data_IF_140013605457
#
_entry.id   IF_140013605457
#
_cell.length_a   1.000
_cell.length_b   1.000
_cell.length_c   1.000
_cell.angle_alpha   90.00
_cell.angle_beta   90.00
_cell.angle_gamma   90.00
#
_symmetry.space_group_name_H-M   'P 1'
#
loop_
_entity.id
_entity.type
_entity.pdbx_description
1 polymer ?
#
# COMPACT_ATOMS: atom_id res chain seq x y z
N UNK A 1 27.35 8.01 -2.69
CA UNK A 1 27.26 7.02 -3.63
C UNK A 1 26.56 5.86 -3.60
N UNK A 2 25.10 5.93 -3.47
CA UNK A 2 24.57 4.45 -3.14
C UNK A 2 23.92 3.93 -4.93
N UNK A 3 25.17 3.00 -5.16
CA UNK A 3 25.05 1.82 -6.18
C UNK A 3 23.59 1.13 -6.20
N UNK A 4 22.53 1.13 -6.95
CA UNK A 4 21.89 0.34 -6.96
C UNK A 4 22.28 -0.53 -8.09
N UNK A 5 22.71 -1.97 -7.73
CA UNK A 5 22.62 -2.95 -8.16
C UNK A 5 20.98 -4.11 -8.21
N UNK A 6 20.54 -3.77 -9.48
CA UNK A 6 19.18 -4.34 -10.10
C UNK A 6 19.95 -5.87 -10.50
N UNK A 7 19.83 -6.65 -9.28
CA UNK A 7 20.01 -7.93 -10.09
C UNK A 7 18.41 -8.60 -10.40
N UNK A 8 17.77 -8.81 -11.40
CA UNK A 8 16.75 -9.08 -11.87
C UNK A 8 17.33 -10.80 -11.90
N UNK A 9 17.46 -11.33 -10.47
CA UNK A 9 17.03 -12.46 -10.56
C UNK A 9 15.41 -12.74 -10.89
N UNK A 10 14.86 -13.51 -11.47
CA UNK A 10 13.71 -13.81 -11.53
C UNK A 10 13.28 -15.13 -10.53
N UNK A 11 13.03 -14.42 -9.30
CA UNK A 11 12.62 -15.34 -8.21
C UNK A 11 11.11 -15.76 -8.64
N UNK A 12 11.48 -16.81 -8.55
CA UNK A 12 10.07 -18.22 -8.73
C UNK A 12 9.30 -17.59 -7.77
N UNK A 13 7.91 -17.43 -8.42
CA UNK A 13 7.05 -17.37 -7.37
C UNK A 13 6.85 -18.12 -6.76
N UNK A 14 6.78 -17.50 -5.26
CA UNK A 14 6.79 -18.61 -4.52
C UNK A 14 5.38 -19.07 -4.04
N UNK A 15 4.87 -19.91 -4.37
CA UNK A 15 3.58 -20.49 -4.04
C UNK A 15 3.79 -21.46 -3.12
N UNK A 16 3.79 -20.80 -1.90
CA UNK A 16 3.86 -21.30 -0.66
C UNK A 16 2.47 -22.15 -0.65
N UNK A 17 2.06 -23.68 -0.03
CA UNK A 17 0.90 -24.21 0.05
C UNK A 17 -0.10 -23.14 0.63
N UNK A 18 -0.51 -22.66 0.68
CA UNK A 18 -1.27 -21.80 1.92
C UNK A 18 -2.88 -20.96 0.84
N UNK A 19 -3.24 -21.57 0.78
CA UNK A 19 -4.71 -21.09 0.09
C UNK A 19 -4.78 -20.36 -1.09
N UNK A 20 -4.55 -20.32 -2.20
CA UNK A 20 -4.82 -19.79 -3.45
C UNK A 20 -5.97 -18.53 -3.12
N UNK A 21 -5.92 -17.62 -3.11
CA UNK A 21 -6.82 -16.24 -3.44
C UNK A 21 -7.51 -16.73 -4.17
N UNK A 22 -8.74 -16.58 -3.83
CA UNK A 22 -10.30 -16.30 -5.20
C UNK A 22 -9.67 -15.44 -5.74
N UNK A 23 -10.29 -15.57 -7.47
CA UNK A 23 -10.33 -14.72 -8.38
C UNK A 23 -9.99 -13.11 -7.96
N UNK A 24 -11.67 -12.97 -7.23
CA UNK A 24 -11.68 -11.77 -6.78
C UNK A 24 -10.82 -10.97 -6.47
N UNK A 25 -10.43 -11.44 -4.79
CA UNK A 25 -9.09 -11.72 -3.72
C UNK A 25 -7.91 -11.34 -4.69
N UNK A 26 -7.28 -12.59 -5.46
CA UNK A 26 -6.13 -12.29 -6.56
C UNK A 26 -6.08 -10.88 -7.02
N UNK A 27 -7.41 -10.82 -7.75
CA UNK A 27 -7.21 -9.39 -8.72
C UNK A 27 -7.39 -8.21 -8.07
N UNK A 28 -7.56 -7.96 -6.61
CA UNK A 28 -7.54 -6.98 -5.69
C UNK A 28 -5.88 -6.80 -5.16
N UNK A 29 -5.66 -7.88 -5.18
CA UNK A 29 -4.07 -7.97 -4.59
C UNK A 29 -2.94 -7.34 -5.48
N UNK A 30 -3.42 -8.29 -6.38
CA UNK A 30 -2.50 -7.66 -7.97
C UNK A 30 -2.69 -6.31 -8.31
N UNK A 31 -3.76 -5.37 -8.19
CA UNK A 31 -4.34 -4.03 -8.47
C UNK A 31 -3.40 -3.37 -7.17
N UNK A 32 -3.15 -3.94 -5.87
CA UNK A 32 -2.51 -3.14 -4.92
C UNK A 32 -1.10 -3.09 -4.88
N UNK A 33 -0.79 -4.29 -5.65
CA UNK A 33 1.07 -4.42 -5.53
C UNK A 33 1.32 -3.35 -6.86
N UNK A 34 0.65 -3.41 -7.99
CA UNK A 34 1.24 -2.38 -9.12
C UNK A 34 0.81 -1.12 -8.62
N UNK A 35 -0.14 -0.53 -7.44
CA UNK A 35 -0.35 0.65 -7.22
C UNK A 35 0.69 0.82 -6.21
N UNK A 36 1.55 0.11 -5.42
CA UNK A 36 1.98 0.16 -4.29
C UNK A 36 3.68 0.41 -5.29
N UNK A 37 4.23 -0.73 -6.60
CA UNK A 37 5.64 0.14 -7.41
C UNK A 37 5.79 1.21 -7.75
N UNK A 38 4.25 1.72 -7.89
CA UNK A 38 4.32 3.02 -9.23
C UNK A 38 3.96 3.89 -8.22
N UNK A 39 4.17 3.98 -6.98
CA UNK A 39 3.97 5.15 -5.90
C UNK A 39 5.04 5.82 -5.70
N UNK A 40 4.87 7.53 -5.54
CA UNK A 40 5.58 8.47 -6.13
C UNK A 40 6.19 8.60 -4.73
N UNK A 41 5.77 7.74 -3.32
CA UNK A 41 6.27 8.05 -2.17
C UNK A 41 6.93 6.84 -1.49
N UNK A 42 7.47 5.68 -2.57
CA UNK A 42 8.19 4.88 -1.67
C UNK A 42 7.87 4.11 -0.87
N UNK A 43 9.17 3.69 -0.04
CA UNK A 43 8.70 3.83 1.66
C UNK A 43 8.54 4.61 2.32
N UNK A 44 8.69 5.68 1.94
CA UNK A 44 8.46 7.07 2.70
C UNK A 44 6.77 6.83 2.59
N UNK A 45 5.91 5.98 1.99
CA UNK A 45 4.40 5.98 1.57
C UNK A 45 3.64 6.46 3.07
N UNK A 46 2.87 6.83 3.11
CA UNK A 46 1.97 6.80 3.82
C UNK A 46 0.89 6.72 4.55
N UNK A 47 -0.10 5.89 5.12
CA UNK A 47 -1.47 4.97 5.28
C UNK A 47 -1.98 5.45 3.89
N UNK A 48 -2.51 4.56 3.43
CA UNK A 48 -3.40 5.16 2.03
C UNK A 48 -4.96 5.78 2.47
N UNK A 49 -5.29 5.52 3.26
CA UNK A 49 -6.47 6.49 3.93
C UNK A 49 -5.98 8.22 4.33
N UNK A 50 -5.00 8.31 4.59
CA UNK A 50 -4.10 9.73 4.84
C UNK A 50 -3.42 10.16 3.95
N UNK A 51 -3.01 9.25 2.68
CA UNK A 51 -2.03 9.72 1.39
C UNK A 51 -2.85 10.91 0.66
N UNK A 52 -2.22 11.69 0.18
CA UNK A 52 -2.43 13.05 -0.13
C UNK A 52 -3.19 12.79 -1.84
N UNK A 53 -2.13 11.66 -1.75
CA UNK A 53 -2.79 11.05 -3.44
C UNK A 53 -4.05 9.77 -3.89
N UNK A 54 -4.89 10.10 -4.74
CA UNK A 54 -6.01 9.01 -4.90
C UNK A 54 -5.45 8.74 -5.77
N UNK A 55 -4.84 7.49 -5.73
CA UNK A 55 -4.07 6.68 -6.63
C UNK A 55 -5.52 5.54 -7.01
N UNK A 56 -6.23 4.99 -5.93
CA UNK A 56 -7.12 3.97 -6.70
C UNK A 56 -8.56 4.67 -7.06
N UNK A 57 -8.69 3.43 -7.75
CA UNK A 57 -10.06 3.86 -9.04
C UNK A 57 -11.23 3.32 -7.51
N UNK A 58 -12.27 4.30 -7.56
CA UNK A 58 -13.33 4.28 -6.50
C UNK A 58 -14.00 3.00 -6.12
N UNK A 59 -14.22 2.11 -7.24
CA UNK A 59 -14.36 0.63 -7.02
C UNK A 59 -13.55 -0.02 -6.65
N UNK A 60 -12.42 -0.25 -6.58
CA UNK A 60 -11.24 -0.79 -5.74
C UNK A 60 -10.67 -0.19 -4.82
N UNK A 61 -10.84 1.03 -4.74
CA UNK A 61 -10.79 1.56 -2.95
C UNK A 61 -11.93 1.00 -2.00
N UNK A 62 -13.11 0.92 -2.55
CA UNK A 62 -14.27 0.22 -1.73
C UNK A 62 -14.19 -1.49 -1.88
N UNK A 63 -13.94 -1.96 -2.52
CA UNK A 63 -13.11 -3.60 -2.57
C UNK A 63 -11.78 -3.91 -1.21
N UNK A 64 -11.60 -2.77 -1.11
CA UNK A 64 -10.19 -2.54 -0.09
C UNK A 64 -10.74 -2.30 1.35
N UNK A 65 -11.51 -1.44 1.21
CA UNK A 65 -12.15 -0.83 2.90
C UNK A 65 -13.18 -2.21 3.05
N UNK A 66 -13.96 -2.85 1.97
CA UNK A 66 -14.79 -4.38 2.51
C UNK A 66 -13.75 -5.18 2.92
N UNK A 67 -12.73 -5.21 2.56
CA UNK A 67 -11.84 -6.46 2.95
C UNK A 67 -11.26 -5.75 4.37
N UNK A 68 -10.73 -4.57 4.88
CA UNK A 68 -10.29 -4.12 5.81
C UNK A 68 -11.27 -4.02 6.81
N UNK A 69 -12.42 -3.91 6.93
CA UNK A 69 -13.52 -4.22 7.55
C UNK A 69 -13.56 -5.32 7.94
N UNK A 70 -13.57 -6.61 7.16
CA UNK A 70 -13.88 -7.88 7.47
C UNK A 70 -12.35 -8.18 8.44
N UNK A 71 -11.26 -7.75 8.04
CA UNK A 71 -9.74 -8.37 8.66
C UNK A 71 -9.62 -7.60 9.92
N UNK A 72 -10.26 -6.15 9.75
CA UNK A 72 -10.04 -5.52 10.93
C UNK A 72 -9.72 -6.37 12.30
N UNK A 73 -11.06 -6.31 12.70
CA UNK A 73 -11.69 -6.95 14.17
C UNK A 73 -10.72 -8.44 14.04
N UNK A 74 -10.53 -9.35 13.32
CA UNK A 74 -9.75 -10.39 13.25
C UNK A 74 -8.42 -10.68 13.54
N UNK A 75 -7.60 -9.34 13.47
CA UNK A 75 -6.10 -9.11 13.27
C UNK A 75 -6.09 -8.73 14.98
N UNK A 76 -6.86 -8.09 15.54
CA UNK A 76 -7.51 -7.91 17.06
C UNK A 76 -7.09 -8.78 17.59
N UNK A 77 -7.65 -10.08 17.23
CA UNK A 77 -7.77 -11.04 18.21
C UNK A 77 -6.65 -12.34 17.71
N UNK A 78 -5.70 -12.34 16.72
CA UNK A 78 -4.68 -12.96 16.33
C UNK A 78 -3.60 -12.60 16.55
N UNK A 79 -3.42 -11.41 16.26
CA UNK A 79 -2.12 -10.54 16.12
C UNK A 79 -2.02 -8.95 16.62
N UNK A 80 -2.32 -9.18 18.09
CA UNK A 80 -2.89 -7.80 18.81
C UNK A 80 -2.05 -6.70 18.64
N UNK A 81 -0.60 -6.99 18.66
CA UNK A 81 0.42 -6.18 18.80
C UNK A 81 0.72 -5.80 17.18
N UNK A 82 0.14 -6.23 15.89
CA UNK A 82 0.02 -5.83 14.74
C UNK A 82 -0.94 -5.19 14.51
N UNK A 83 -1.98 -5.10 14.90
CA UNK A 83 -3.33 -4.66 14.85
C UNK A 83 -3.52 -3.30 15.44
N UNK A 84 -2.57 -3.07 16.79
CA UNK A 84 -2.21 -1.95 17.73
C UNK A 84 -1.15 -1.04 16.77
N UNK A 85 -0.32 -1.62 16.06
CA UNK A 85 0.37 -0.83 15.39
C UNK A 85 -0.56 -0.95 14.18
N UNK A 86 -0.59 -1.13 13.18
CA UNK A 86 -2.03 -0.66 12.51
C UNK A 86 -2.67 0.47 12.79
N UNK A 87 -2.97 0.09 13.88
CA UNK A 87 -3.92 1.55 14.35
C UNK A 87 -3.14 2.72 14.78
N UNK A 88 -2.23 2.71 15.18
CA UNK A 88 -1.13 3.67 15.27
C UNK A 88 -0.30 4.44 13.79
N UNK A 89 -0.38 3.41 13.18
CA UNK A 89 0.36 3.97 11.93
C UNK A 89 -0.69 4.91 10.78
N UNK A 90 -2.27 4.71 11.54
CA UNK A 90 -3.44 5.05 11.19
C UNK A 90 -3.14 6.90 11.67
N UNK A 91 -2.37 6.82 12.71
CA UNK A 91 -1.94 8.62 13.40
C UNK A 91 -0.85 9.22 12.84
N UNK A 92 -0.09 8.47 11.95
CA UNK A 92 1.11 9.07 11.62
C UNK A 92 0.92 10.32 10.34
N UNK A 93 1.25 11.40 10.67
CA UNK A 93 1.27 12.30 9.44
C UNK A 93 1.84 11.84 8.42
N UNK A 94 1.44 11.84 6.97
CA UNK A 94 2.19 11.96 5.85
C UNK A 94 3.28 12.11 5.87
N UNK A 95 4.30 11.15 5.79
CA UNK A 95 5.43 11.77 5.37
C UNK A 95 6.07 12.64 4.08
N UNK A 96 5.68 13.66 4.30
CA UNK A 96 5.44 14.63 3.19
C UNK A 96 7.44 14.69 2.48
N UNK A 97 7.55 13.97 1.87
CA UNK A 97 8.75 13.58 0.63
C UNK A 97 8.52 15.01 -0.16
N UNK A 98 9.68 15.74 -0.44
CA UNK A 98 9.96 16.81 -1.19
C UNK A 98 9.20 17.12 -2.37
N UNK A 99 9.47 15.78 -2.97
CA UNK A 99 9.28 15.46 -4.32
C UNK A 99 7.54 15.67 -4.56
N UNK A 100 6.87 15.21 -3.59
CA UNK A 100 5.31 15.49 -3.74
C UNK A 100 5.45 16.73 -3.42
N UNK A 101 5.79 17.97 -1.98
CA UNK A 101 6.00 19.37 -2.35
C UNK A 101 5.94 19.62 -3.33
N UNK A 102 7.38 19.36 -4.12
CA UNK A 102 7.69 20.39 -5.23
C UNK A 102 6.61 19.64 -6.64
N UNK A 103 6.28 18.75 -6.67
CA UNK A 103 4.73 18.41 -7.63
C UNK A 103 3.58 19.08 -7.45
N UNK A 104 3.15 19.22 -6.51
CA UNK A 104 2.44 19.77 -6.25
C UNK A 104 2.12 21.13 -6.52
N UNK A 105 3.54 21.56 -6.17
CA UNK A 105 3.74 23.12 -6.69
C UNK A 105 3.73 23.36 -7.90
N UNK A 106 4.03 22.43 -9.16
CA UNK A 106 4.25 22.42 -10.46
C UNK A 106 2.98 22.46 -11.05
N UNK A 107 2.19 22.02 -10.23
CA UNK A 107 0.66 21.54 -10.43
C UNK A 107 -0.36 23.06 -10.62
N UNK A 108 -0.15 23.86 -8.96
CA UNK A 108 -0.38 25.05 -9.29
C UNK A 108 -0.01 26.41 -9.83
N UNK A 109 0.98 26.06 -10.31
CA UNK A 109 1.30 27.37 -11.21
C UNK A 109 1.10 27.21 -13.04
N UNK A 110 0.17 26.20 -12.88
CA UNK A 110 -0.24 25.67 -14.27
C UNK A 110 -1.52 26.02 -14.28
#
# INVERSE_FOLDING_TARGET
>A
RYHHRRTRDALPARDSERSSLCSDCAELHAYALRRVEACPFGSQKPVCSRCPVHCYRPAMRERVRRAMRYAGPRMMRRHPYLALRHLLDRRRPPAGNQRWRDMSRRLTHE
#
